data_IF_286369770609
#
_entry.id   IF_286369770609
#
_cell.length_a   1.000
_cell.length_b   1.000
_cell.length_c   1.000
_cell.angle_alpha   90.00
_cell.angle_beta   90.00
_cell.angle_gamma   90.00
#
_symmetry.space_group_name_H-M   'P 1'
#
loop_
_entity.id
_entity.type
_entity.pdbx_description
1 polymer ?
#
# COMPACT_ATOMS: atom_id res chain seq x y z
N UNK A 1 -14.50 15.46 -8.37
CA UNK A 1 -13.29 14.33 -9.86
C UNK A 1 -13.51 13.24 -8.62
N UNK A 2 -13.23 12.41 -9.45
CA UNK A 2 -13.22 10.77 -9.01
C UNK A 2 -11.57 10.75 -8.31
N UNK A 3 -11.91 10.09 -7.61
CA UNK A 3 -10.85 9.59 -6.84
C UNK A 3 -9.69 8.46 -7.67
N UNK A 4 -9.30 8.37 -8.27
CA UNK A 4 -8.25 7.56 -9.34
C UNK A 4 -7.46 6.55 -8.12
N UNK A 5 -7.33 6.73 -6.78
CA UNK A 5 -6.72 6.07 -5.98
C UNK A 5 -7.26 5.53 -5.03
N UNK A 6 -8.65 5.61 -5.19
CA UNK A 6 -9.84 4.99 -3.80
C UNK A 6 -9.92 3.24 -4.19
N UNK A 7 -9.23 2.68 -5.62
CA UNK A 7 -9.47 1.25 -5.71
C UNK A 7 -7.98 1.11 -6.54
N UNK A 8 -7.72 -0.58 -6.34
CA UNK A 8 -6.47 -0.85 -6.59
C UNK A 8 -6.70 -0.99 -8.66
N UNK A 9 -5.48 -0.94 -9.07
CA UNK A 9 -5.85 -1.50 -10.28
C UNK A 9 -5.46 -3.00 -10.63
N UNK A 10 -5.90 -3.70 -11.48
CA UNK A 10 -5.77 -5.43 -11.89
C UNK A 10 -4.06 -5.02 -12.57
N UNK A 11 -3.30 -6.04 -12.00
CA UNK A 11 -1.59 -6.08 -12.10
C UNK A 11 -1.71 -7.81 -13.13
N UNK A 12 -1.01 -7.58 -14.16
CA UNK A 12 -1.14 -9.01 -14.64
C UNK A 12 0.61 -9.11 -14.38
N UNK A 13 0.54 -10.49 -15.02
CA UNK A 13 1.33 -11.42 -14.77
C UNK A 13 2.84 -10.93 -15.44
N UNK A 14 2.90 -10.29 -16.23
CA UNK A 14 3.41 -9.29 -17.69
C UNK A 14 4.09 -8.13 -16.54
N UNK A 15 3.02 -7.29 -16.39
CA UNK A 15 3.22 -6.06 -15.55
C UNK A 15 3.83 -6.13 -14.41
N UNK A 16 3.71 -7.55 -13.74
CA UNK A 16 4.18 -8.04 -12.56
C UNK A 16 5.85 -7.86 -12.43
N UNK A 17 6.16 -8.92 -13.64
CA UNK A 17 7.56 -9.31 -14.58
C UNK A 17 8.65 -8.12 -15.01
N UNK A 18 7.86 -7.41 -15.53
CA UNK A 18 8.11 -6.14 -16.51
C UNK A 18 7.65 -4.73 -15.76
N UNK A 19 8.05 -4.00 -14.93
CA UNK A 19 7.10 -2.99 -14.60
C UNK A 19 7.43 -1.71 -15.21
N UNK A 20 7.71 -1.73 -16.70
CA UNK A 20 8.04 -0.89 -17.07
C UNK A 20 7.27 0.14 -17.46
N UNK A 21 5.70 0.14 -17.26
CA UNK A 21 4.67 0.59 -17.18
C UNK A 21 4.17 1.38 -15.58
N UNK A 22 5.24 1.76 -14.90
CA UNK A 22 4.65 2.03 -13.32
C UNK A 22 3.96 3.13 -13.05
N UNK A 23 4.46 4.12 -14.09
CA UNK A 23 3.56 5.14 -14.36
C UNK A 23 2.19 5.54 -13.89
N UNK A 24 1.64 4.53 -14.56
CA UNK A 24 -0.03 3.59 -14.13
C UNK A 24 -0.49 3.59 -12.79
N UNK A 25 0.25 2.80 -12.03
CA UNK A 25 0.51 2.20 -10.82
C UNK A 25 0.86 3.21 -9.59
N UNK A 26 1.62 3.94 -10.22
CA UNK A 26 2.32 4.59 -8.69
C UNK A 26 1.96 6.66 -8.90
N UNK A 27 1.48 6.51 -8.12
CA UNK A 27 0.82 8.11 -7.79
C UNK A 27 1.51 9.19 -7.92
N UNK A 28 1.55 9.86 -8.73
CA UNK A 28 2.68 11.40 -8.28
C UNK A 28 3.16 12.15 -7.17
N UNK A 29 4.12 12.07 -6.96
CA UNK A 29 4.61 12.66 -5.48
C UNK A 29 3.37 13.84 -4.70
N UNK A 30 2.92 14.65 -5.46
CA UNK A 30 1.99 15.61 -5.77
C UNK A 30 0.93 15.10 -5.10
N UNK A 31 0.03 14.43 -5.44
CA UNK A 31 -1.08 13.48 -4.88
C UNK A 31 -0.64 12.98 -3.57
N UNK A 32 -0.23 12.54 -3.16
CA UNK A 32 0.58 12.00 -1.95
C UNK A 32 0.43 12.86 -0.87
N UNK A 33 -0.58 13.16 -0.06
CA UNK A 33 -0.15 14.06 1.08
C UNK A 33 0.77 13.45 2.14
N UNK A 34 1.08 15.25 2.69
CA UNK A 34 2.31 14.87 3.64
C UNK A 34 1.71 14.19 4.82
N UNK A 35 0.95 13.89 5.50
CA UNK A 35 0.32 13.45 6.15
C UNK A 35 -0.99 12.69 5.98
N UNK A 36 -1.47 11.98 6.77
CA UNK A 36 -2.48 10.97 6.20
C UNK A 36 -2.77 9.74 7.58
N UNK A 37 -3.53 9.02 7.73
CA UNK A 37 -3.84 8.76 9.25
C UNK A 37 -2.93 7.07 9.15
N UNK A 38 -2.32 7.05 10.09
CA UNK A 38 -1.29 6.12 10.58
C UNK A 38 -0.29 6.12 9.72
N UNK A 39 -0.09 7.20 9.04
CA UNK A 39 1.44 6.99 8.24
C UNK A 39 2.69 6.37 8.84
N UNK A 40 2.93 6.99 10.31
CA UNK A 40 3.81 6.07 10.57
C UNK A 40 4.20 4.56 10.60
N UNK A 41 3.03 4.11 11.08
CA UNK A 41 2.69 2.70 11.54
C UNK A 41 2.42 1.88 9.58
N UNK A 42 2.48 2.85 8.40
CA UNK A 42 2.18 2.17 7.31
C UNK A 42 3.19 2.32 6.49
N UNK A 43 4.52 3.83 6.64
CA UNK A 43 5.78 3.58 6.54
C UNK A 43 6.80 2.65 7.24
N UNK A 44 6.37 1.67 8.29
CA UNK A 44 6.94 0.91 9.16
C UNK A 44 6.48 -0.58 8.05
N UNK A 45 5.33 -0.83 7.93
CA UNK A 45 4.70 -1.87 7.38
C UNK A 45 5.42 -1.86 6.04
N UNK A 46 5.49 -0.59 5.36
CA UNK A 46 6.32 -0.87 4.17
C UNK A 46 8.16 -0.97 3.81
N UNK A 47 8.60 -0.45 4.87
CA UNK A 47 9.85 -0.63 5.14
C UNK A 47 10.41 -1.62 5.67
N UNK A 48 9.66 -2.66 6.65
CA UNK A 48 9.32 -4.07 7.02
C UNK A 48 9.52 -4.95 5.85
N UNK A 49 8.34 -4.40 4.87
CA UNK A 49 8.33 -5.68 3.66
C UNK A 49 9.49 -5.36 2.87
N UNK A 50 10.00 -3.93 2.59
CA UNK A 50 10.92 -4.24 1.70
C UNK A 50 11.85 -4.37 2.12
N UNK A 51 12.91 -4.70 3.59
CA UNK A 51 13.58 -5.30 4.13
C UNK A 51 13.60 -6.78 4.11
N UNK A 52 12.67 -7.27 3.66
CA UNK A 52 11.95 -9.04 4.04
C UNK A 52 11.60 -9.21 5.59
N UNK A 53 11.56 -8.07 6.23
CA UNK A 53 11.42 -8.41 8.08
C UNK A 53 9.96 -8.36 8.14
N UNK A 54 9.04 -8.38 7.17
CA UNK A 54 7.73 -8.40 7.39
C UNK A 54 7.37 -9.98 7.23
N UNK A 55 6.75 -10.77 8.20
CA UNK A 55 6.50 -11.98 8.91
C UNK A 55 5.32 -12.41 7.15
N UNK A 56 5.88 -13.73 6.76
CA UNK A 56 5.04 -13.91 5.50
C UNK A 56 3.63 -14.48 6.07
N UNK A 57 3.10 -14.66 7.08
CA UNK A 57 1.48 -14.45 7.67
C UNK A 57 1.35 -13.36 8.03
N UNK A 58 1.78 -12.15 7.71
CA UNK A 58 1.54 -11.16 8.13
C UNK A 58 -0.26 -10.79 7.45
N UNK A 59 -1.24 -10.44 8.21
CA UNK A 59 -2.54 -10.07 7.62
C UNK A 59 -3.22 -8.73 7.26
N UNK A 60 -3.31 -8.61 5.95
CA UNK A 60 -3.91 -7.48 5.50
C UNK A 60 -5.43 -7.24 5.74
N UNK A 61 -6.26 -6.78 6.30
CA UNK A 61 -7.73 -6.06 6.24
C UNK A 61 -8.18 -5.66 5.22
N UNK A 62 -8.76 -6.30 4.67
CA UNK A 62 -9.18 -4.82 3.41
C UNK A 62 -10.03 -3.42 3.39
N UNK A 63 -10.37 -3.11 2.95
CA UNK A 63 -11.68 -1.99 3.34
C UNK A 63 -12.96 -2.45 2.77
N UNK A 64 -13.82 -2.17 2.86
CA UNK A 64 -15.18 -2.98 2.31
C UNK A 64 -15.32 -2.64 0.76
N UNK A 65 -14.96 -3.23 -0.66
CA UNK A 65 -15.17 -3.02 -1.66
C UNK A 65 -14.03 -2.87 -2.23
N UNK A 66 -12.55 -3.34 -1.59
CA UNK A 66 -11.33 -3.15 -2.22
C UNK A 66 -10.68 -5.11 -2.13
N UNK A 67 -10.80 -5.68 -3.08
CA UNK A 67 -10.18 -6.85 -3.55
C UNK A 67 -8.77 -6.86 -3.16
N UNK A 68 -8.74 -7.56 -1.38
CA UNK A 68 -7.38 -7.51 -0.80
C UNK A 68 -5.81 -7.96 -1.78
N UNK A 69 -6.30 -9.22 -2.68
CA UNK A 69 -5.28 -10.06 -3.84
C UNK A 69 -4.81 -8.68 -5.26
N UNK A 70 -6.10 -8.17 -5.52
CA UNK A 70 -5.25 -7.15 -6.47
C UNK A 70 -4.99 -6.08 -5.66
N UNK A 71 -5.51 -5.45 -4.88
CA UNK A 71 -4.07 -4.61 -3.93
C UNK A 71 -2.87 -4.79 -3.50
N UNK A 72 -2.53 -5.82 -3.16
CA UNK A 72 -1.13 -6.67 -2.36
C UNK A 72 -0.79 -7.21 -3.74
N UNK A 73 -1.08 -7.26 -4.83
CA UNK A 73 -0.38 -7.28 -6.14
C UNK A 73 -0.28 -6.00 -6.74
N UNK A 74 -0.62 -4.55 -6.71
CA UNK A 74 -0.63 -4.01 -7.16
C UNK A 74 0.53 -3.07 -6.34
N UNK A 75 0.48 -3.17 -5.32
CA UNK A 75 1.98 -2.99 -3.82
C UNK A 75 2.73 -3.57 -4.58
N UNK A 76 2.69 -4.72 -4.56
CA UNK A 76 3.90 -5.68 -4.83
C UNK A 76 4.62 -5.04 -6.02
N UNK A 77 4.10 -4.65 -7.61
CA UNK A 77 4.28 -4.13 -8.37
C UNK A 77 5.47 -3.00 -8.03
N UNK A 78 4.92 -2.25 -7.62
CA UNK A 78 5.14 -0.71 -7.19
C UNK A 78 6.57 -1.05 -6.73
N UNK A 79 6.45 -2.22 -5.52
CA UNK A 79 7.51 -2.12 -4.49
C UNK A 79 8.74 -2.80 -5.46
N UNK A 80 8.23 -3.38 -6.06
CA UNK A 80 9.45 -4.33 -7.33
C UNK A 80 10.44 -3.54 -7.94
N UNK A 81 9.68 -2.20 -8.14
CA UNK A 81 10.08 -1.14 -9.48
C UNK A 81 11.56 -0.53 -9.14
N UNK A 82 12.90 -0.77 -10.11
CA UNK A 82 14.03 -0.22 -10.03
C UNK A 82 13.66 1.69 -10.13
N UNK A 83 12.89 1.56 -11.24
CA UNK A 83 12.37 3.15 -11.10
C UNK A 83 11.32 3.08 -10.44
N UNK A 84 11.19 4.70 -9.72
CA UNK A 84 11.65 5.70 -9.57
C UNK A 84 12.40 5.90 -8.24
N UNK A 85 13.13 7.07 -7.41
CA UNK A 85 13.89 7.48 -6.65
C UNK A 85 13.08 6.16 -5.16
N UNK A 86 13.87 5.51 -4.19
CA UNK A 86 13.34 4.63 -3.53
C UNK A 86 12.12 5.23 -2.67
N UNK A 87 12.68 6.52 -2.21
CA UNK A 87 11.41 7.79 -0.85
C UNK A 87 10.14 7.52 -1.86
N UNK A 88 9.82 8.16 -2.87
CA UNK A 88 8.56 8.74 -3.82
C UNK A 88 7.53 6.92 -3.69
N UNK A 89 8.44 5.70 -3.91
CA UNK A 89 7.57 4.54 -3.91
C UNK A 89 7.78 3.99 -2.34
N UNK A 90 8.38 4.43 -1.71
CA UNK A 90 7.62 4.14 -0.36
C UNK A 90 6.68 4.80 0.34
N UNK A 91 6.59 6.51 0.10
CA UNK A 91 5.65 7.04 0.38
C UNK A 91 4.21 6.43 -0.31
N UNK A 92 4.55 5.86 -1.69
CA UNK A 92 3.40 5.54 -2.43
C UNK A 92 2.66 4.57 -2.02
N UNK A 93 3.73 3.41 -1.71
CA UNK A 93 3.56 2.39 -1.00
C UNK A 93 2.54 2.31 0.23
N UNK A 94 2.93 3.00 0.99
CA UNK A 94 2.24 3.24 2.39
C UNK A 94 1.45 4.28 2.32
N UNK A 95 1.17 5.16 1.51
CA UNK A 95 -0.10 5.97 1.39
C UNK A 95 -1.69 5.03 0.97
N UNK A 96 -1.13 4.37 0.05
CA UNK A 96 -1.59 3.64 -0.84
C UNK A 96 -2.24 1.89 0.15
N UNK A 97 -1.76 1.35 0.63
CA UNK A 97 -2.03 0.87 1.64
C UNK A 97 -2.62 1.53 2.83
N UNK A 98 -2.50 2.43 3.59
CA UNK A 98 -3.42 3.47 4.59
C UNK A 98 -4.87 3.82 3.77
N UNK A 99 -5.13 3.22 2.09
CA UNK A 99 -6.31 3.64 2.07
C UNK A 99 -7.42 2.26 1.14
N UNK A 100 -6.25 1.19 1.19
CA UNK A 100 -7.11 -0.22 1.15
C UNK A 100 -6.95 -1.01 2.27
N UNK A 101 -6.14 -0.65 2.68
CA UNK A 101 -6.42 -1.99 4.04
C UNK A 101 -6.77 -0.57 5.19
N UNK A 102 -7.94 -1.72 6.26
CA UNK A 102 -8.18 -1.07 7.68
C UNK A 102 -6.70 -1.74 8.59
N UNK A 103 -6.44 -2.29 8.35
CA UNK A 103 -5.60 -3.08 9.37
C UNK A 103 -4.34 -3.81 8.53
N UNK A 104 -3.39 -3.86 9.13
CA UNK A 104 -1.98 -5.23 8.95
C UNK A 104 -1.54 -5.68 10.42
N UNK A 105 -1.22 -6.80 10.59
CA UNK A 105 -1.31 -6.96 11.75
C UNK A 105 -0.42 -8.52 11.68
N UNK A 106 0.65 -9.07 12.34
CA UNK A 106 1.38 -9.93 12.67
C UNK A 106 1.33 -10.75 13.49
N UNK A 107 1.10 -12.15 13.28
CA UNK A 107 0.06 -13.18 14.48
C UNK A 107 1.70 -13.26 15.57
N UNK A 108 2.54 -12.43 15.45
CA UNK A 108 3.78 -12.99 16.08
C UNK A 108 3.69 -11.20 17.10
N UNK A 109 2.23 -10.48 16.87
CA UNK A 109 2.45 -8.91 17.17
C UNK A 109 3.73 -8.10 17.09
N UNK A 110 4.54 -8.47 16.16
CA UNK A 110 5.62 -7.67 15.97
C UNK A 110 5.48 -6.20 14.83
N UNK A 111 4.27 -6.29 14.59
CA UNK A 111 3.89 -4.99 13.75
C UNK A 111 2.72 -5.30 14.17
N UNK A 112 1.59 -3.96 14.15
CA UNK A 112 0.23 -3.90 13.89
C UNK A 112 -0.03 -2.62 13.42
N UNK A 113 -0.87 -2.34 12.74
CA UNK A 113 -1.14 -0.68 12.41
C UNK A 113 -2.63 -0.56 13.07
N UNK A 114 -2.74 0.16 13.85
CA UNK A 114 -4.32 0.43 14.48
C UNK A 114 -5.06 0.57 13.62
N UNK A 115 -6.54 0.25 13.59
CA UNK A 115 -7.63 0.65 12.91
C UNK A 115 -7.67 2.30 12.51
N UNK A 116 -7.86 2.50 11.42
CA UNK A 116 -8.57 3.87 11.34
C UNK A 116 -9.80 3.58 11.78
N UNK A 117 -10.62 4.02 12.81
CA UNK A 117 -11.61 3.94 13.43
C UNK A 117 -12.59 4.63 12.29
N UNK A 118 -14.00 4.22 11.27
CA UNK A 118 -14.49 5.06 10.58
C UNK A 118 -14.76 6.30 11.13
N UNK A 119 -14.80 7.30 10.81
CA UNK A 119 -14.93 8.28 11.48
C UNK A 119 -16.87 8.27 11.65
N UNK A 120 -16.81 7.97 12.74
CA UNK A 120 -18.09 8.20 13.49
C UNK A 120 -19.28 9.40 13.11
N UNK A 121 -20.31 8.78 11.75
CA UNK A 121 -21.41 9.80 11.17
C UNK A 121 -21.59 9.80 12.40
N UNK A 122 -21.46 11.04 12.51
CA UNK A 122 -22.13 12.25 13.28
C UNK A 122 -23.30 13.26 12.60
#
# INVERSE_FOLDING_TARGET
>A
MTDAYAQPQEVDDVLLAFPARLGELLPPSEVIPADYPHRHEWLRFQSMWFAGTLPADCQLEAVEGVDAAVAGRHLEAIQRSFEPKHEHKADAVAWLASRWFLRASTPDSSYSCPEVSPRASR
#
